data_IF_355939181304
#
_entry.id   IF_355939181304
#
_cell.length_a   1.000
_cell.length_b   1.000
_cell.length_c   1.000
_cell.angle_alpha   90.00
_cell.angle_beta   90.00
_cell.angle_gamma   90.00
#
_symmetry.space_group_name_H-M   'P 1'
#
loop_
_entity.id
_entity.type
_entity.pdbx_description
1 polymer ?
#
# COMPACT_ATOMS: atom_id res chain seq x y z
N UNK A 1 8.29 -9.01 8.53
CA UNK A 1 6.90 -8.26 8.92
C UNK A 1 6.51 -8.80 10.18
N UNK A 2 5.83 -8.16 11.06
CA UNK A 2 4.73 -8.46 12.10
C UNK A 2 3.56 -8.42 11.09
N UNK A 3 2.26 -9.05 11.25
CA UNK A 3 1.00 -8.76 10.67
C UNK A 3 0.20 -8.15 11.07
N UNK A 4 -0.59 -7.50 10.68
CA UNK A 4 -1.57 -6.67 11.15
C UNK A 4 -1.47 -5.95 12.36
N UNK A 5 -2.39 -4.66 12.97
CA UNK A 5 -2.11 -4.06 14.45
C UNK A 5 -1.46 -4.41 15.44
N UNK A 6 -0.69 -5.73 15.70
CA UNK A 6 0.40 -6.57 16.49
C UNK A 6 1.69 -5.57 15.85
N UNK A 7 1.63 -5.18 14.96
CA UNK A 7 3.21 -4.28 13.74
C UNK A 7 3.22 -3.16 14.93
N UNK A 8 2.29 -2.29 15.63
CA UNK A 8 2.26 -0.84 16.15
C UNK A 8 3.19 -0.93 17.18
N UNK A 9 2.95 -1.68 18.37
CA UNK A 9 3.97 -1.25 19.23
C UNK A 9 5.63 -1.68 19.35
N UNK A 10 6.06 -2.72 18.03
CA UNK A 10 7.27 -3.03 17.95
C UNK A 10 7.59 -1.81 17.07
N UNK A 11 6.80 -1.00 16.49
CA UNK A 11 7.14 -0.14 15.32
C UNK A 11 7.04 1.33 16.29
N UNK A 12 6.78 1.30 17.36
CA UNK A 12 6.49 2.42 18.06
C UNK A 12 7.61 2.69 18.92
N UNK A 13 8.42 1.48 19.32
CA UNK A 13 9.28 1.22 20.22
C UNK A 13 10.63 1.35 19.37
N UNK A 14 10.58 1.12 18.10
CA UNK A 14 11.93 1.28 17.24
C UNK A 14 11.77 2.70 16.88
N UNK A 15 10.25 3.49 16.65
CA UNK A 15 10.90 4.88 16.64
C UNK A 15 11.40 5.58 17.57
N UNK A 16 11.12 4.89 18.89
CA UNK A 16 11.55 6.04 20.08
C UNK A 16 12.73 5.47 20.12
N UNK A 17 13.27 4.50 19.94
CA UNK A 17 15.19 3.88 20.03
C UNK A 17 15.66 5.03 18.69
N UNK A 18 15.14 5.63 18.14
CA UNK A 18 15.40 6.38 16.66
C UNK A 18 16.16 5.79 15.78
N UNK A 19 15.09 5.04 15.23
CA UNK A 19 15.47 3.95 14.07
C UNK A 19 14.59 4.14 13.11
N UNK A 20 15.18 4.39 12.10
CA UNK A 20 14.63 4.29 10.75
C UNK A 20 13.83 3.31 10.25
N UNK A 21 12.28 3.19 9.72
CA UNK A 21 11.35 2.02 9.65
C UNK A 21 11.13 1.73 8.13
N UNK A 22 11.58 0.57 7.68
CA UNK A 22 11.72 -0.35 6.65
C UNK A 22 9.73 -0.50 6.76
N UNK A 23 8.46 -0.14 6.70
CA UNK A 23 7.64 -0.54 7.02
C UNK A 23 6.92 -1.09 6.23
N UNK A 24 6.89 -2.70 5.89
CA UNK A 24 6.34 -3.65 5.06
C UNK A 24 4.57 -3.91 5.62
N UNK A 25 4.53 -3.30 6.97
CA UNK A 25 2.84 -3.57 7.67
C UNK A 25 1.89 -2.16 7.61
N UNK A 26 1.34 -2.55 6.20
CA UNK A 26 0.38 -1.15 6.20
C UNK A 26 -0.86 -1.25 7.09
N UNK A 27 -1.08 -1.85 8.28
CA UNK A 27 -1.72 -2.09 9.25
C UNK A 27 -1.30 -1.20 10.17
N UNK A 28 -0.20 -1.51 10.33
CA UNK A 28 0.41 -0.02 11.59
C UNK A 28 0.11 1.54 10.87
N UNK A 29 0.27 1.75 9.60
CA UNK A 29 -0.12 3.29 9.43
C UNK A 29 -1.72 3.05 9.13
N UNK A 30 -2.63 2.38 9.12
CA UNK A 30 -3.80 2.74 9.08
C UNK A 30 -4.70 2.89 10.15
N UNK A 31 -4.34 1.76 11.26
CA UNK A 31 -4.79 1.86 12.24
C UNK A 31 -4.09 2.55 13.37
N UNK A 32 -2.69 3.20 12.96
CA UNK A 32 -2.32 3.97 14.44
C UNK A 32 -1.89 5.41 13.37
N UNK A 33 -1.86 5.71 12.13
CA UNK A 33 -1.19 6.32 11.73
C UNK A 33 -1.05 8.14 12.00
N UNK A 34 -2.15 8.83 12.87
CA UNK A 34 -2.15 9.69 13.43
C UNK A 34 -1.82 9.98 14.53
N UNK A 35 -1.00 8.39 15.19
CA UNK A 35 0.20 8.72 16.59
C UNK A 35 1.36 8.00 15.95
N UNK A 36 1.31 7.13 15.09
CA UNK A 36 2.88 6.66 14.88
C UNK A 36 3.65 8.50 14.09
N UNK A 37 2.87 8.65 13.25
CA UNK A 37 3.15 9.74 12.05
C UNK A 37 4.02 11.20 12.97
N UNK A 38 3.31 11.43 13.58
CA UNK A 38 3.89 12.64 14.69
C UNK A 38 4.46 11.84 15.36
N UNK A 39 4.29 10.95 16.07
CA UNK A 39 6.11 10.29 17.06
C UNK A 39 7.16 10.04 16.00
N UNK A 40 6.63 9.71 14.65
CA UNK A 40 8.13 9.48 13.91
C UNK A 40 8.61 10.90 13.53
N UNK A 41 7.67 11.72 13.12
CA UNK A 41 8.66 12.96 13.04
C UNK A 41 9.62 13.78 14.33
N UNK A 42 8.57 13.86 15.26
CA UNK A 42 8.98 13.87 16.76
C UNK A 42 10.82 13.55 17.17
N UNK A 43 10.46 11.70 16.91
CA UNK A 43 12.32 11.41 17.10
C UNK A 43 13.11 11.56 16.00
N UNK A 44 12.77 12.31 14.64
CA UNK A 44 13.31 12.27 13.60
C UNK A 44 13.92 11.23 12.98
N UNK A 45 12.91 9.86 12.98
CA UNK A 45 13.07 9.19 11.80
C UNK A 45 12.64 8.58 10.77
N UNK A 46 12.79 8.31 10.39
CA UNK A 46 12.32 8.33 8.54
C UNK A 46 11.33 6.41 8.44
N UNK A 47 10.35 6.89 7.70
CA UNK A 47 9.40 5.74 7.26
C UNK A 47 9.68 5.49 5.98
N UNK A 48 10.56 4.58 5.94
CA UNK A 48 10.71 3.94 4.14
C UNK A 48 9.47 2.57 3.81
N UNK A 49 8.78 3.12 2.76
CA UNK A 49 7.96 2.10 2.17
C UNK A 49 8.45 0.77 1.94
N UNK A 50 7.93 -0.32 2.30
CA UNK A 50 8.42 -1.59 1.61
C UNK A 50 7.10 -2.31 0.91
N UNK A 51 6.07 -2.15 0.86
CA UNK A 51 5.31 -2.65 0.48
C UNK A 51 5.94 -2.11 -1.15
N UNK A 52 5.02 -2.78 -2.31
CA UNK A 52 5.67 -2.65 -3.56
C UNK A 52 5.27 -1.97 -4.28
N UNK A 53 4.26 -1.49 -3.94
CA UNK A 53 3.07 -0.16 -5.01
C UNK A 53 3.88 1.12 -4.20
N UNK A 54 3.93 1.33 -3.22
CA UNK A 54 4.55 2.21 -2.04
C UNK A 54 5.92 2.48 -2.06
N UNK A 55 6.54 1.30 -2.36
CA UNK A 55 8.37 1.31 -3.06
C UNK A 55 8.28 2.03 -4.15
N UNK A 56 7.40 1.59 -5.46
CA UNK A 56 7.02 2.43 -6.55
C UNK A 56 7.14 3.49 -6.15
N UNK A 57 6.07 3.76 -5.83
CA UNK A 57 5.76 5.87 -5.36
C UNK A 57 7.01 6.15 -5.43
N UNK A 58 7.57 5.50 -3.87
CA UNK A 58 8.60 6.28 -3.56
C UNK A 58 9.98 6.97 -4.05
N UNK A 59 10.11 5.28 -5.11
CA UNK A 59 11.13 5.98 -6.17
C UNK A 59 10.94 6.85 -6.84
N UNK A 60 9.42 6.82 -7.84
CA UNK A 60 8.95 7.86 -8.79
C UNK A 60 9.16 9.21 -7.93
N UNK A 61 9.32 9.76 -6.80
CA UNK A 61 8.89 10.37 -6.40
C UNK A 61 10.43 11.50 -5.90
N UNK A 62 11.55 9.94 -5.70
CA UNK A 62 12.69 10.45 -5.33
C UNK A 62 13.34 11.55 -6.59
N UNK A 63 13.90 12.61 -5.80
CA UNK A 63 14.66 14.31 -6.45
C UNK A 63 13.45 15.06 -7.61
N UNK A 64 12.16 14.87 -6.87
CA UNK A 64 10.87 15.71 -7.79
C UNK A 64 10.73 16.88 -6.72
N UNK A 65 10.64 18.14 -7.21
CA UNK A 65 10.33 19.51 -6.33
C UNK A 65 9.74 19.61 -5.38
N UNK A 66 9.18 19.85 -4.33
CA UNK A 66 7.78 19.69 -3.28
C UNK A 66 7.15 19.99 -3.67
N UNK A 67 5.86 19.12 -3.69
CA UNK A 67 4.55 19.83 -4.64
C UNK A 67 4.18 19.58 -5.82
N UNK A 68 5.01 18.79 -6.75
CA UNK A 68 4.93 18.14 -8.23
C UNK A 68 4.07 16.78 -8.06
N UNK A 69 4.29 16.29 -7.00
CA UNK A 69 3.11 15.04 -7.02
C UNK A 69 1.73 15.57 -7.04
N UNK A 70 1.30 14.86 -8.45
CA UNK A 70 -0.32 15.27 -8.71
C UNK A 70 -1.20 14.39 -8.24
N UNK A 71 -1.17 13.86 -8.67
CA UNK A 71 -2.08 12.52 -8.56
C UNK A 71 -0.61 11.23 -8.14
N UNK A 72 -1.41 9.82 -7.79
CA UNK A 72 -0.52 8.59 -7.10
C UNK A 72 -1.89 7.52 -8.28
N UNK A 73 -1.41 6.80 -8.86
CA UNK A 73 -1.43 5.57 -9.83
C UNK A 73 -1.44 4.39 -9.49
N UNK A 74 -2.22 3.77 -8.65
CA UNK A 74 -1.95 2.49 -7.43
C UNK A 74 -2.61 1.33 -8.38
N UNK A 75 -1.07 0.68 -8.80
CA UNK A 75 -1.50 -0.87 -9.87
C UNK A 75 -2.42 -1.93 -8.71
N UNK A 76 -3.46 -2.58 -9.10
CA UNK A 76 -4.07 -4.21 -8.24
C UNK A 76 -3.77 -5.07 -9.32
N UNK A 77 -3.51 -6.18 -8.94
CA UNK A 77 -3.47 -7.54 -9.38
C UNK A 77 -4.47 -8.01 -10.13
N UNK A 78 -5.60 -7.36 -9.28
CA UNK A 78 -7.28 -7.95 -9.66
C UNK A 78 -7.49 -8.66 -8.67
N UNK A 79 -6.84 -9.92 -8.46
CA UNK A 79 -6.71 -10.78 -7.40
C UNK A 79 -7.49 -12.11 -8.20
N UNK A 80 -7.13 -13.16 -7.45
CA UNK A 80 -7.73 -14.40 -8.05
C UNK A 80 -9.40 -14.50 -8.51
N UNK A 81 -10.16 -13.35 -7.93
CA UNK A 81 -11.49 -13.26 -8.77
C UNK A 81 -12.03 -11.73 -9.60
N UNK A 82 -10.77 -12.16 -10.53
CA UNK A 82 -11.08 -10.98 -10.69
C UNK A 82 -12.10 -11.05 -12.38
N UNK A 83 -11.33 -11.99 -12.91
CA UNK A 83 -12.13 -12.61 -14.20
C UNK A 83 -13.38 -13.39 -13.81
N UNK A 84 -13.71 -13.49 -12.79
CA UNK A 84 -15.04 -14.20 -12.18
C UNK A 84 -15.98 -13.57 -12.48
N UNK A 85 -17.68 -14.49 -13.02
CA UNK A 85 -18.82 -13.81 -12.64
C UNK A 85 -19.29 -13.54 -11.74
N UNK A 86 -20.10 -11.67 -11.32
CA UNK A 86 -20.34 -11.83 -10.46
C UNK A 86 -21.66 -12.52 -9.26
N UNK A 87 -22.47 -13.37 -10.43
CA UNK A 87 -22.77 -14.53 -9.90
C UNK A 87 -22.24 -15.56 -8.82
N UNK A 88 -21.41 -15.61 -9.44
CA UNK A 88 -20.08 -16.67 -8.78
C UNK A 88 -19.41 -16.49 -7.58
N UNK A 89 -19.49 -14.95 -7.58
CA UNK A 89 -18.89 -14.13 -5.66
C UNK A 89 -19.39 -14.86 -4.87
N UNK A 90 -20.92 -15.20 -4.85
CA UNK A 90 -21.44 -15.90 -3.85
C UNK A 90 -21.08 -16.86 -2.95
N UNK A 91 -20.47 -17.88 -3.80
CA UNK A 91 -20.17 -18.67 -3.42
C UNK A 91 -18.67 -19.53 -2.92
N UNK A 92 -18.03 -18.43 -3.76
CA UNK A 92 -16.31 -18.24 -3.40
C UNK A 92 -16.40 -19.16 -2.01
N UNK A 93 -14.94 -20.18 -2.02
CA UNK A 93 -14.25 -20.05 -0.44
C UNK A 93 -13.25 -19.66 -1.00
N UNK A 94 -12.41 -19.71 0.82
CA UNK A 94 -11.25 -19.24 0.73
C UNK A 94 -10.12 -20.23 -0.19
N UNK A 95 -10.44 -21.35 -0.17
CA UNK A 95 -9.67 -21.82 -0.80
C UNK A 95 -9.66 -21.87 -2.16
N UNK A 96 -10.56 -20.95 -3.21
CA UNK A 96 -10.38 -20.74 -4.11
C UNK A 96 -9.26 -19.31 -4.03
N UNK A 97 -9.48 -18.52 -3.40
CA UNK A 97 -9.45 -16.57 -2.77
C UNK A 97 -7.67 -17.31 -3.21
N UNK A 98 -7.24 -18.10 -2.34
CA UNK A 98 -6.09 -18.81 -2.09
C UNK A 98 -5.03 -18.83 -2.88
N UNK A 99 -5.65 -19.22 -4.38
CA UNK A 99 -5.27 -19.00 -5.95
C UNK A 99 -4.74 -18.04 -6.39
N UNK A 100 -3.70 -17.35 -6.22
CA UNK A 100 -3.66 -16.01 -6.66
C UNK A 100 -2.45 -16.29 -8.02
N UNK A 101 -3.42 -15.07 -9.13
CA UNK A 101 -2.43 -15.66 -10.15
C UNK A 101 -0.75 -15.14 -10.52
N UNK A 102 -0.41 -14.17 -9.45
CA UNK A 102 0.90 -13.94 -9.58
C UNK A 102 1.92 -13.65 -8.38
N UNK A 103 1.54 -14.27 -7.46
CA UNK A 103 2.05 -14.21 -6.17
C UNK A 103 1.69 -15.03 -5.60
N UNK A 104 3.32 -15.78 -4.50
CA UNK A 104 3.24 -16.39 -3.64
C UNK A 104 3.56 -15.71 -2.43
N UNK A 105 1.86 -15.64 -1.33
CA UNK A 105 2.03 -14.63 -0.07
C UNK A 105 1.27 -15.27 0.88
N UNK A 106 0.95 -15.10 1.79
CA UNK A 106 0.62 -15.73 3.56
C UNK A 106 -1.14 -15.55 3.07
N UNK A 107 -1.70 -16.14 3.35
CA UNK A 107 -3.46 -16.63 3.82
C UNK A 107 -4.32 -14.99 3.78
N UNK A 108 -3.71 -14.59 4.50
CA UNK A 108 -4.14 -12.95 5.11
C UNK A 108 -4.65 -11.97 3.72
N UNK A 109 -3.29 -11.59 3.02
CA UNK A 109 -2.93 -11.01 2.56
C UNK A 109 -3.58 -11.13 0.92
N UNK A 110 -3.80 -12.76 0.50
CA UNK A 110 -3.58 -13.64 -0.19
C UNK A 110 -5.37 -13.36 -0.74
N UNK A 111 -5.95 -13.56 0.57
CA UNK A 111 -7.35 -13.32 0.90
C UNK A 111 -8.07 -11.67 0.55
N UNK A 112 -7.28 -10.80 1.28
CA UNK A 112 -7.19 -9.70 0.83
C UNK A 112 -7.11 -9.02 -0.22
N UNK A 113 -6.01 -9.53 -0.99
CA UNK A 113 -6.21 -9.54 -2.56
C UNK A 113 -6.99 -10.19 -3.43
N UNK A 114 -8.07 -11.29 -3.08
CA UNK A 114 -8.81 -11.26 -3.88
C UNK A 114 -10.41 -10.86 -3.94
N UNK A 115 -10.43 -9.96 -2.38
CA UNK A 115 -11.69 -9.29 -2.32
C UNK A 115 -11.34 -7.77 -3.03
N UNK A 116 -9.92 -7.43 -3.39
CA UNK A 116 -9.31 -5.81 -3.35
C UNK A 116 -9.31 -5.41 -2.08
N UNK A 117 -9.77 -5.45 -0.64
CA UNK A 117 -9.34 -5.30 0.74
C UNK A 117 -7.75 -4.51 0.37
N UNK A 118 -7.03 -5.20 0.07
CA UNK A 118 -5.74 -5.15 0.07
C UNK A 118 -5.36 -3.58 -0.36
N UNK A 119 -5.85 -3.55 -1.85
CA UNK A 119 -5.80 -2.25 -2.13
C UNK A 119 -6.41 -0.85 -1.29
N UNK A 120 -7.84 -1.24 -1.09
CA UNK A 120 -8.62 0.07 -0.25
C UNK A 120 -7.31 -0.09 0.78
N UNK A 121 -6.64 -0.78 1.93
CA UNK A 121 -5.61 -0.48 2.62
C UNK A 121 -4.86 0.55 2.16
N UNK A 122 -4.07 0.11 0.98
CA UNK A 122 -3.19 0.78 0.56
C UNK A 122 -3.41 2.13 0.02
N UNK A 123 -4.78 2.42 -0.21
CA UNK A 123 -5.09 3.65 -0.56
C UNK A 123 -5.00 4.86 0.20
N UNK A 124 -5.34 3.94 1.22
CA UNK A 124 -5.26 4.47 3.07
C UNK A 124 -3.73 4.67 3.10
N UNK A 125 -2.82 4.23 2.72
CA UNK A 125 -1.32 4.24 3.42
C UNK A 125 -0.60 5.15 2.13
N UNK A 126 -1.14 5.06 1.20
CA UNK A 126 -0.59 6.27 0.33
C UNK A 126 -0.99 7.03 0.25
N UNK A 127 -2.57 7.68 1.43
CA UNK A 127 -2.76 9.15 1.80
C UNK A 127 -1.63 9.84 2.97
N UNK A 128 -1.66 8.23 4.01
CA UNK A 128 -0.57 8.62 5.17
C UNK A 128 0.33 8.90 4.76
N UNK A 129 1.58 8.13 3.53
CA UNK A 129 2.93 8.09 3.02
C UNK A 129 2.81 9.56 2.84
N UNK A 130 2.30 9.94 1.90
CA UNK A 130 2.72 11.09 0.56
C UNK A 130 1.40 12.27 0.79
N UNK A 131 0.95 12.35 1.64
CA UNK A 131 -0.04 13.22 1.98
C UNK A 131 -1.20 13.55 0.60
N UNK A 132 -1.80 12.63 -0.07
CA UNK A 132 -2.54 13.08 -1.25
C UNK A 132 -3.74 12.98 -0.78
N UNK A 133 -4.60 13.78 -0.76
CA UNK A 133 -6.10 13.62 -0.84
C UNK A 133 -6.87 12.16 -1.60
N UNK A 134 -7.27 11.41 -0.84
CA UNK A 134 -8.12 10.46 -1.59
C UNK A 134 -8.63 10.68 -3.38
N UNK A 135 -9.45 11.82 -3.82
CA UNK A 135 -9.68 11.72 -5.08
C UNK A 135 -8.16 11.91 -5.97
N UNK A 136 -6.93 12.04 -5.51
CA UNK A 136 -6.07 12.23 -6.17
C UNK A 136 -5.41 10.74 -6.21
N UNK A 137 -6.25 9.53 -5.48
CA UNK A 137 -5.32 8.42 -5.87
C UNK A 137 -6.42 7.62 -6.40
N UNK A 138 -5.09 7.16 -7.60
CA UNK A 138 -6.27 6.25 -8.90
C UNK A 138 -5.94 5.05 -9.05
N UNK A 139 -6.89 3.54 -8.83
CA UNK A 139 -6.52 2.43 -8.52
C UNK A 139 -6.70 1.81 -10.32
N UNK A 140 -5.89 0.91 -10.39
CA UNK A 140 -5.72 0.58 -12.10
C UNK A 140 -5.19 -0.53 -11.90
N UNK A 141 -6.45 -1.08 -12.22
CA UNK A 141 -6.11 -3.40 -12.51
C UNK A 141 -5.44 -3.36 -13.55
N UNK A 142 -3.91 -3.66 -13.37
CA UNK A 142 -2.53 -3.97 -14.29
C UNK A 142 -2.50 -5.71 -13.54
N UNK A 143 -3.30 -7.04 -14.63
CA UNK A 143 -2.76 -7.97 -14.07
C UNK A 143 -1.47 -8.78 -14.45
N UNK A 144 -0.91 -7.81 -15.24
CA UNK A 144 0.11 -8.39 -14.90
C UNK A 144 1.36 -8.12 -14.08
N UNK A 145 1.39 -7.29 -13.29
CA UNK A 145 1.82 -6.53 -11.92
C UNK A 145 3.23 -6.15 -11.77
N UNK A 146 3.71 -5.82 -13.58
CA UNK A 146 5.25 -5.71 -13.82
C UNK A 146 5.80 -4.09 -13.69
N UNK A 147 4.33 -2.93 -13.73
CA UNK A 147 4.43 -2.05 -13.30
C UNK A 147 3.81 -1.49 -11.70
N UNK A 148 4.70 -1.55 -11.00
CA UNK A 148 4.31 -1.66 -9.61
C UNK A 148 3.11 -0.77 -8.67
N UNK A 149 3.66 0.83 -9.19
CA UNK A 149 2.34 1.54 -9.11
C UNK A 149 3.26 3.29 -10.14
N UNK A 150 2.44 4.25 -10.70
CA UNK A 150 3.13 5.53 -10.92
C UNK A 150 2.85 6.42 -10.55
N UNK A 151 3.45 7.21 -10.62
CA UNK A 151 3.04 8.75 -10.69
C UNK A 151 2.62 9.83 -11.43
N UNK A 152 1.49 10.92 -11.43
CA UNK A 152 1.48 12.11 -12.06
C UNK A 152 2.38 13.58 -11.38
N UNK A 153 2.63 14.20 -12.47
CA UNK A 153 3.52 15.35 -11.67
C UNK A 153 2.26 16.50 -12.29
N UNK A 154 2.48 17.64 -11.43
CA UNK A 154 1.58 18.60 -12.07
C UNK A 154 1.75 19.06 -13.39
N UNK A 155 2.98 19.01 -14.25
CA UNK A 155 3.22 19.41 -15.85
C UNK A 155 2.64 17.99 -16.62
N UNK A 156 2.09 17.30 -15.96
CA UNK A 156 1.39 15.60 -16.12
C UNK A 156 2.67 15.06 -16.87
N UNK A 157 3.63 14.85 -16.71
CA UNK A 157 4.80 13.87 -16.79
C UNK A 157 3.83 12.46 -15.62
N UNK A 158 4.14 11.61 -16.45
CA UNK A 158 4.04 10.13 -15.68
C UNK A 158 5.44 8.89 -16.00
N UNK A 159 5.91 8.85 -14.19
CA UNK A 159 6.85 8.01 -14.02
C UNK A 159 6.56 6.71 -12.98
#
# INVERSE_FOLDING_TARGET
>A
GIVGCAGVKPTVAAIEAGKDIALANKETLIAGGPFVLPLAHKHKVKILPADSEHSAIFQCIQGLPEGALRRIILTASGGSFRDWPVEKLKEVKVADALKHPNWNMGKKITVDSATLFNKGLEVIEAHYLYGVDYDNIEIVIHPQSIIHSMVETQDSSVL
#
